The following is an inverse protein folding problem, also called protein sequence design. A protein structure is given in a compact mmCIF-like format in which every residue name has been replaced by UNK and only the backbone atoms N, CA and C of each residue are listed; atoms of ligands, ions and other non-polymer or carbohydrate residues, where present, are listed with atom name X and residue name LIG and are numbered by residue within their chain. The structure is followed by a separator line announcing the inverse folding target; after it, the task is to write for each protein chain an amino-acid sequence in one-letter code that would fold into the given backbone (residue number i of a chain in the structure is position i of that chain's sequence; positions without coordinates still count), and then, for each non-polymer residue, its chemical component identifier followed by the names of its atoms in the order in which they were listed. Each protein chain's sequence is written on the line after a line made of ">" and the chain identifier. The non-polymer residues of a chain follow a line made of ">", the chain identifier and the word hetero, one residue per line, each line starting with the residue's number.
data_IF_603099669513
#
_entry.id   IF_603099669513
#
_cell.length_a   1.000
_cell.length_b   1.000
_cell.length_c   1.000
_cell.angle_alpha   90.00
_cell.angle_beta   90.00
_cell.angle_gamma   90.00
#
_symmetry.space_group_name_H-M   'P 1'
#
loop_
_entity.id
_entity.type
_entity.pdbx_description
1 polymer ?
#
# COMPACT_ATOMS: atom_id res chain seq x y z
N UNK A 1 -24.59 -5.24 -16.30
CA UNK A 1 -23.72 -4.11 -17.36
C UNK A 1 -24.06 -2.87 -16.78
N UNK A 2 -22.55 -2.64 -16.01
CA UNK A 2 -22.81 -1.77 -14.96
C UNK A 2 -22.31 -0.66 -15.78
N UNK A 3 -22.79 0.45 -15.48
CA UNK A 3 -22.59 2.01 -16.47
C UNK A 3 -21.74 2.81 -15.13
N UNK A 4 -20.43 3.04 -16.05
CA UNK A 4 -19.32 3.93 -15.48
C UNK A 4 -20.60 5.04 -15.13
N UNK A 5 -20.49 5.89 -14.01
CA UNK A 5 -20.46 7.08 -13.53
C UNK A 5 -20.74 8.28 -14.77
N UNK A 6 -22.12 8.87 -14.77
CA UNK A 6 -22.41 10.24 -15.34
C UNK A 6 -20.98 10.91 -15.36
N UNK A 7 -20.42 11.64 -16.81
CA UNK A 7 -19.82 12.30 -17.07
C UNK A 7 -19.48 13.71 -15.65
N UNK A 8 -20.69 14.02 -15.02
CA UNK A 8 -21.40 14.96 -14.18
C UNK A 8 -21.04 14.90 -13.08
N UNK A 9 -20.53 13.42 -12.43
CA UNK A 9 -20.43 13.52 -11.22
C UNK A 9 -21.55 13.72 -10.04
N UNK A 10 -22.68 13.48 -10.47
CA UNK A 10 -23.65 13.48 -9.86
C UNK A 10 -23.62 11.97 -8.44
N UNK A 11 -23.94 12.56 -7.22
CA UNK A 11 -24.23 11.54 -6.33
C UNK A 11 -25.36 10.63 -6.32
N UNK A 12 -24.98 8.96 -6.81
CA UNK A 12 -26.26 8.32 -6.97
C UNK A 12 -26.17 7.07 -6.46
N UNK A 13 -25.58 7.53 -5.00
CA UNK A 13 -25.23 6.13 -3.40
C UNK A 13 -24.34 4.98 -4.25
N UNK A 14 -23.33 5.43 -5.15
CA UNK A 14 -23.00 4.42 -5.58
C UNK A 14 -21.21 4.92 -5.44
N UNK A 15 -20.34 3.65 -5.08
CA UNK A 15 -18.88 3.26 -5.29
C UNK A 15 -17.81 4.61 -5.72
N UNK A 16 -17.28 5.56 -4.61
CA UNK A 16 -16.48 6.38 -5.20
C UNK A 16 -15.19 6.25 -4.98
N UNK A 17 -14.51 6.50 -6.14
CA UNK A 17 -12.67 6.08 -6.08
C UNK A 17 -12.46 7.76 -6.48
N UNK A 18 -11.21 7.87 -5.26
CA UNK A 18 -10.82 9.37 -5.67
C UNK A 18 -9.74 8.87 -6.45
N UNK A 19 -9.10 7.94 -6.65
CA UNK A 19 -8.40 7.45 -8.09
C UNK A 19 -8.81 5.84 -8.76
N UNK A 20 -8.99 5.88 -9.55
CA UNK A 20 -9.58 4.93 -10.49
C UNK A 20 -8.71 4.46 -11.78
N UNK A 21 -7.45 3.12 -11.87
CA UNK A 21 -6.94 2.63 -13.25
C UNK A 21 -7.99 2.21 -13.78
N UNK A 22 -8.71 2.05 -14.83
CA UNK A 22 -9.12 1.10 -15.66
C UNK A 22 -8.07 0.13 -16.57
N UNK A 23 -8.81 -1.05 -16.62
CA UNK A 23 -7.65 -1.37 -17.78
C UNK A 23 -8.19 -1.68 -19.11
N UNK A 24 -8.02 -0.88 -19.94
CA UNK A 24 -8.22 -0.88 -21.57
C UNK A 24 -7.62 -1.08 -23.03
N UNK A 25 -6.84 -2.09 -22.53
CA UNK A 25 -5.19 -2.13 -23.32
C UNK A 25 -4.14 -2.94 -22.40
N UNK A 26 -2.75 -2.36 -23.40
CA UNK A 26 -1.88 -2.85 -21.91
C UNK A 26 -1.27 -1.34 -21.79
N UNK A 27 -1.01 -1.10 -20.38
CA UNK A 27 -0.61 0.34 -19.32
C UNK A 27 0.63 -0.33 -19.44
N UNK A 28 1.48 0.54 -19.22
CA UNK A 28 2.83 0.41 -18.69
C UNK A 28 3.59 1.57 -17.84
N UNK A 29 4.60 1.75 -16.91
CA UNK A 29 5.58 3.18 -16.52
C UNK A 29 4.39 4.15 -15.74
N UNK A 30 3.61 3.44 -15.20
CA UNK A 30 2.10 4.57 -14.67
C UNK A 30 2.98 4.62 -13.18
N UNK A 31 3.23 5.76 -12.43
CA UNK A 31 3.54 6.45 -11.51
C UNK A 31 2.12 7.28 -10.76
N UNK A 32 1.93 7.00 -9.52
CA UNK A 32 0.77 7.52 -8.44
C UNK A 32 1.64 7.93 -7.23
N UNK A 33 2.06 9.17 -7.07
CA UNK A 33 2.53 9.44 -5.89
C UNK A 33 2.41 10.95 -4.99
N UNK A 34 2.82 11.12 -4.19
CA UNK A 34 2.02 12.63 -3.32
C UNK A 34 0.99 12.76 -3.49
N UNK A 35 -0.21 12.12 -3.40
CA UNK A 35 -1.59 12.46 -3.24
C UNK A 35 -2.27 12.02 -1.59
N UNK A 36 -3.03 13.10 -1.16
CA UNK A 36 -3.72 12.94 -0.14
C UNK A 36 -5.03 12.16 -0.86
N UNK A 37 -5.56 11.16 -0.42
CA UNK A 37 -6.99 10.72 -0.56
C UNK A 37 -7.83 9.81 0.94
N UNK A 38 -8.45 10.98 1.26
CA UNK A 38 -9.30 10.44 2.34
C UNK A 38 -10.70 10.95 2.04
N UNK A 39 -11.70 10.19 3.38
CA UNK A 39 -12.87 11.10 3.32
C UNK A 39 -13.60 10.40 2.33
N UNK A 40 -13.23 9.60 1.59
CA UNK A 40 -14.13 8.83 0.69
C UNK A 40 -15.51 8.20 0.94
N UNK A 41 -16.70 8.74 0.84
CA UNK A 41 -18.21 8.73 1.89
C UNK A 41 -18.58 8.11 1.29
N UNK A 42 -18.66 6.97 0.11
CA UNK A 42 -19.20 5.59 -0.23
C UNK A 42 -18.57 4.84 -0.85
N UNK A 43 -16.61 4.83 -0.97
CA UNK A 43 -16.06 4.26 -1.32
C UNK A 43 -14.59 4.41 -0.81
N UNK A 44 -13.67 4.06 -1.80
CA UNK A 44 -12.07 3.64 -1.78
C UNK A 44 -11.21 4.87 -1.79
N UNK A 45 -9.83 5.11 -1.70
CA UNK A 45 -9.02 6.11 -1.89
C UNK A 45 -8.62 5.69 -3.13
N UNK A 46 -7.95 4.61 -3.31
CA UNK A 46 -7.39 3.94 -4.86
C UNK A 46 -7.91 2.34 -4.96
N UNK A 47 -7.54 2.24 -6.47
CA UNK A 47 -8.52 0.94 -6.72
C UNK A 47 -7.93 1.21 -8.63
N UNK A 48 -7.12 0.03 -8.73
CA UNK A 48 -6.79 -0.52 -10.06
C UNK A 48 -7.50 -1.86 -10.56
N UNK A 49 -8.22 -1.83 -11.77
CA UNK A 49 -9.12 -3.10 -12.15
C UNK A 49 -9.17 -2.90 -13.70
N UNK A 50 -9.17 -4.48 -14.07
CA UNK A 50 -8.87 -4.61 -15.40
C UNK A 50 -10.56 -5.01 -16.45
N UNK A 51 -10.92 -5.09 -17.27
CA UNK A 51 -12.01 -4.87 -17.82
C UNK A 51 -12.09 -6.06 -18.86
N UNK A 52 -10.66 -6.26 -19.45
CA UNK A 52 -10.71 -8.31 -20.07
C UNK A 52 -9.06 -8.56 -19.99
N UNK A 53 -9.59 -10.16 -20.41
CA UNK A 53 -8.45 -10.93 -20.47
C UNK A 53 -7.02 -10.76 -20.68
N UNK A 54 -7.25 -9.21 -22.15
CA UNK A 54 -6.48 -8.54 -22.79
C UNK A 54 -5.82 -7.66 -22.35
N UNK A 55 -6.38 -7.14 -20.82
CA UNK A 55 -6.05 -6.22 -20.83
C UNK A 55 -3.93 -6.46 -19.79
N UNK A 56 -3.71 -5.49 -19.65
CA UNK A 56 -2.59 -5.63 -18.50
C UNK A 56 -2.00 -4.41 -17.98
N UNK A 57 -1.42 -4.10 -17.02
CA UNK A 57 -0.48 -3.17 -15.94
C UNK A 57 0.64 -4.15 -15.24
N UNK A 58 1.87 -3.34 -15.94
CA UNK A 58 3.19 -3.73 -15.89
C UNK A 58 3.69 -2.23 -15.80
N UNK A 59 5.12 -2.62 -14.46
CA UNK A 59 5.98 -1.36 -13.87
C UNK A 59 4.98 -0.66 -13.72
N UNK A 60 4.12 -1.11 -12.50
CA UNK A 60 3.08 0.40 -11.94
C UNK A 60 3.80 0.59 -10.94
N UNK A 61 3.79 1.80 -10.35
CA UNK A 61 4.27 2.36 -9.06
C UNK A 61 3.40 3.16 -8.63
N UNK A 62 3.15 2.98 -7.41
CA UNK A 62 2.13 3.36 -5.83
C UNK A 62 2.93 4.52 -5.15
N UNK A 63 3.73 5.36 -5.09
CA UNK A 63 4.34 5.61 -3.71
C UNK A 63 4.24 7.61 -3.13
N UNK A 64 4.32 7.22 -1.96
CA UNK A 64 4.34 8.63 -1.30
C UNK A 64 2.73 9.36 -0.92
N UNK A 65 2.02 8.12 -1.16
CA UNK A 65 0.63 8.59 -0.55
C UNK A 65 0.08 8.11 0.25
N UNK A 66 -0.80 9.53 0.96
CA UNK A 66 -1.64 8.95 2.28
C UNK A 66 -3.12 8.86 1.76
N UNK A 67 -3.54 7.67 2.32
CA UNK A 67 -4.95 7.00 2.19
C UNK A 67 -5.54 6.97 3.60
N UNK A 68 -6.23 7.78 3.81
CA UNK A 68 -7.41 7.49 5.39
C UNK A 68 -8.57 7.63 5.00
N UNK A 69 -9.01 7.92 6.45
CA UNK A 69 -10.66 7.98 6.33
C UNK A 69 -11.41 7.87 5.45
N UNK A 70 -11.25 6.46 4.42
CA UNK A 70 -12.78 6.32 3.42
C UNK A 70 -13.25 5.22 4.11
N UNK A 71 -14.40 5.36 3.85
CA UNK A 71 -15.94 4.13 4.39
C UNK A 71 -15.43 2.83 4.31
N UNK A 72 -14.63 2.55 3.09
CA UNK A 72 -14.16 1.30 2.91
C UNK A 72 -12.57 0.86 2.61
N UNK A 73 -12.19 0.08 1.80
CA UNK A 73 -10.37 -0.15 1.79
C UNK A 73 -10.18 1.52 1.57
N UNK A 74 -9.06 1.13 1.44
CA UNK A 74 -8.01 2.56 1.23
C UNK A 74 -7.56 1.83 -0.34
N UNK A 75 -7.08 1.12 -0.48
CA UNK A 75 -6.14 0.29 -1.34
C UNK A 75 -7.10 -0.83 -2.11
N UNK A 76 -7.09 -1.22 -3.48
CA UNK A 76 -6.96 -2.54 -4.17
C UNK A 76 -6.05 -2.26 -5.44
N UNK A 77 -5.06 -3.35 -4.68
CA UNK A 77 -3.83 -3.46 -5.83
C UNK A 77 -4.85 -4.94 -6.77
N UNK A 78 -5.54 -4.52 -7.91
CA UNK A 78 -5.46 -5.65 -8.82
C UNK A 78 -6.75 -5.81 -9.09
N UNK A 79 -7.32 -6.77 -9.71
CA UNK A 79 -8.72 -7.55 -10.03
C UNK A 79 -9.08 -7.11 -11.25
N UNK A 80 -10.72 -7.64 -11.90
CA UNK A 80 -11.06 -6.86 -13.16
C UNK A 80 -12.06 -7.47 -13.28
N UNK A 81 -13.47 -7.27 -14.12
CA UNK A 81 -14.01 -7.81 -14.52
C UNK A 81 -13.99 -8.65 -15.88
N UNK A 82 -14.86 -9.07 -16.50
CA UNK A 82 -14.25 -10.05 -17.29
C UNK A 82 -14.85 -11.64 -17.70
N UNK A 83 -14.98 -12.12 -18.50
CA UNK A 83 -15.39 -13.65 -18.53
C UNK A 83 -14.89 -14.57 -18.35
N UNK A 84 -13.62 -14.41 -17.72
CA UNK A 84 -12.25 -15.71 -17.31
C UNK A 84 -11.45 -15.16 -16.39
N UNK A 85 -11.22 -15.86 -15.82
CA UNK A 85 -9.76 -15.67 -14.83
C UNK A 85 -8.72 -15.26 -15.67
N UNK A 86 -8.05 -13.68 -15.11
CA UNK A 86 -6.66 -13.33 -15.88
C UNK A 86 -6.24 -12.53 -14.98
N UNK A 87 -4.77 -12.24 -15.56
CA UNK A 87 -3.86 -11.44 -14.53
C UNK A 87 -3.44 -10.19 -15.28
N UNK A 88 -4.21 -9.04 -14.30
CA UNK A 88 -4.52 -7.83 -14.92
C UNK A 88 -3.09 -7.29 -15.02
N UNK A 89 -2.66 -7.02 -13.17
CA UNK A 89 -1.35 -6.69 -12.95
C UNK A 89 -0.20 -7.58 -12.76
N UNK A 90 1.09 -7.06 -13.47
CA UNK A 90 1.79 -8.12 -13.43
C UNK A 90 3.25 -7.28 -12.68
N UNK A 91 3.60 -6.36 -12.55
CA UNK A 91 4.37 -5.54 -11.58
C UNK A 91 4.24 -4.45 -11.15
N UNK A 92 3.84 -4.73 -10.00
CA UNK A 92 3.45 -3.70 -8.42
C UNK A 92 4.66 -3.23 -7.85
N UNK A 93 5.16 -1.92 -7.31
CA UNK A 93 5.82 -1.40 -6.63
C UNK A 93 4.77 -0.06 -5.85
N UNK A 94 4.94 -0.88 -4.22
CA UNK A 94 4.15 -0.09 -3.79
C UNK A 94 5.08 0.37 -2.38
N UNK A 95 5.43 1.73 -2.20
CA UNK A 95 6.33 2.15 -1.43
C UNK A 95 6.51 3.52 -0.97
N UNK A 96 6.44 3.40 0.55
CA UNK A 96 6.23 4.91 1.25
C UNK A 96 5.25 5.37 1.31
N UNK A 97 4.05 4.68 1.11
CA UNK A 97 2.36 4.80 1.02
C UNK A 97 2.23 4.85 2.97
N UNK A 98 1.24 5.81 3.16
CA UNK A 98 0.57 5.76 4.55
C UNK A 98 -0.97 5.14 4.48
N UNK A 99 -1.38 3.91 5.09
CA UNK A 99 -2.53 4.13 4.83
C UNK A 99 -3.08 3.94 6.44
N UNK A 100 -3.83 4.82 6.18
CA UNK A 100 -4.78 4.92 7.96
C UNK A 100 -6.15 4.79 8.07
N UNK A 101 -7.15 4.53 9.32
CA UNK A 101 -8.15 4.49 9.32
C UNK A 101 -9.28 4.02 8.28
N UNK A 102 -8.56 2.78 7.58
CA UNK A 102 -9.84 2.42 6.74
C UNK A 102 -11.10 2.51 7.82
N UNK A 103 -12.33 1.75 6.23
CA UNK A 103 -13.50 1.57 6.55
C UNK A 103 -13.67 0.31 7.44
N UNK A 104 -14.90 0.50 8.17
CA UNK A 104 -15.65 -0.60 9.51
C UNK A 104 -15.19 -1.75 8.18
N UNK A 105 -14.82 -2.96 8.95
CA UNK A 105 -14.77 -4.24 8.26
C UNK A 105 -13.96 -4.84 6.88
N UNK A 106 -13.32 -3.32 6.58
CA UNK A 106 -12.48 -3.94 5.27
C UNK A 106 -11.05 -3.37 5.55
N UNK A 107 -10.31 -4.58 4.97
CA UNK A 107 -8.69 -4.36 4.88
C UNK A 107 -8.20 -2.72 4.41
N UNK A 108 -7.44 -2.60 5.50
CA UNK A 108 -6.50 -1.14 4.36
C UNK A 108 -6.04 -1.39 3.55
N UNK A 109 -5.36 -2.47 2.51
CA UNK A 109 -5.07 -2.68 1.67
C UNK A 109 -5.38 -3.99 1.22
N UNK A 110 -6.32 -4.77 -0.38
CA UNK A 110 -6.05 -5.09 -0.65
C UNK A 110 -5.37 -5.78 -2.41
N UNK A 111 -4.49 -6.92 -2.14
CA UNK A 111 -3.62 -7.25 -3.11
C UNK A 111 -3.70 -8.72 -3.67
N UNK A 112 -3.88 -8.76 -5.06
CA UNK A 112 -4.54 -9.36 -6.04
C UNK A 112 -5.79 -8.70 -6.47
N UNK A 113 -6.41 -8.01 -5.84
CA UNK A 113 -7.78 -7.21 -5.85
C UNK A 113 -8.98 -8.24 -5.68
N UNK A 114 -10.03 -7.85 -6.32
CA UNK A 114 -11.43 -8.62 -6.69
C UNK A 114 -11.74 -9.40 -8.23
N UNK A 115 -12.64 -9.96 -8.12
CA UNK A 115 -13.23 -10.24 -9.33
C UNK A 115 -12.29 -11.74 -10.13
N UNK A 116 -12.12 -11.24 -11.72
CA UNK A 116 -11.72 -11.83 -12.47
C UNK A 116 -10.24 -11.80 -12.60
N UNK A 117 -9.95 -9.93 -12.88
CA UNK A 117 -8.30 -9.85 -13.05
C UNK A 117 -7.57 -10.22 -11.71
N UNK A 118 -7.93 -11.06 -11.02
CA UNK A 118 -7.14 -11.10 -9.84
C UNK A 118 -5.97 -12.36 -9.67
N UNK A 119 -5.11 -12.36 -10.90
CA UNK A 119 -4.85 -13.77 -10.73
C UNK A 119 -2.98 -13.13 -11.09
N UNK A 120 -2.04 -14.13 -11.15
CA UNK A 120 -0.72 -13.67 -11.26
C UNK A 120 -0.22 -12.66 -10.59
N UNK A 121 1.08 -11.55 -10.83
CA UNK A 121 1.18 -10.16 -10.48
C UNK A 121 2.39 -10.57 -9.42
N UNK A 122 3.30 -9.74 -9.66
CA UNK A 122 4.54 -9.68 -8.38
C UNK A 122 4.65 -7.92 -8.17
N UNK A 123 4.18 -8.26 -6.54
CA UNK A 123 3.92 -7.54 -5.62
C UNK A 123 5.12 -6.91 -4.80
N UNK A 124 5.96 -5.73 -4.78
CA UNK A 124 7.02 -5.29 -4.04
C UNK A 124 6.10 -4.26 -3.00
N UNK A 125 6.00 -4.44 -2.08
CA UNK A 125 5.84 -3.60 -0.74
C UNK A 125 7.07 -3.02 0.02
N UNK A 126 7.40 -1.91 -0.15
CA UNK A 126 8.82 -1.17 0.71
C UNK A 126 8.04 -0.02 1.34
N UNK A 127 8.77 -0.36 2.89
CA UNK A 127 9.13 1.00 3.50
C UNK A 127 7.53 1.79 4.15
N UNK A 128 6.34 1.16 3.77
CA UNK A 128 5.07 1.40 4.05
C UNK A 128 4.52 2.09 5.53
N UNK A 129 3.59 2.35 6.11
CA UNK A 129 3.17 2.36 7.31
C UNK A 129 1.92 1.89 6.86
N UNK A 130 1.07 0.51 7.39
CA UNK A 130 -0.44 0.08 7.40
C UNK A 130 -1.05 0.10 8.60
N UNK A 131 -1.67 1.32 8.94
CA UNK A 131 -2.36 1.42 10.19
C UNK A 131 -3.80 0.88 10.19
N UNK A 132 -4.34 -0.07 10.45
CA UNK A 132 -5.54 -0.31 11.00
C UNK A 132 -6.04 -0.92 12.27
N UNK A 133 -5.95 0.45 13.05
CA UNK A 133 -5.83 0.39 14.42
C UNK A 133 -7.55 0.29 14.82
N UNK A 134 -8.51 0.33 13.92
CA UNK A 134 -9.57 0.57 14.88
C UNK A 134 -10.84 -0.55 14.72
N UNK A 135 -10.24 -1.34 13.63
CA UNK A 135 -11.51 -2.87 13.33
C UNK A 135 -10.34 -4.26 13.11
N UNK A 136 -11.88 -4.93 14.26
CA UNK A 136 -11.12 -6.49 13.86
C UNK A 136 -11.49 -7.13 12.59
N UNK A 137 -10.67 -6.54 11.78
CA UNK A 137 -10.58 -6.97 10.37
C UNK A 137 -9.07 -7.09 10.44
N UNK A 138 -8.29 -7.95 9.11
CA UNK A 138 -6.70 -7.91 9.05
C UNK A 138 -6.58 -7.06 7.98
N UNK A 139 -5.17 -6.39 8.45
CA UNK A 139 -4.80 -5.03 7.68
C UNK A 139 -4.76 -5.27 6.76
N UNK A 140 -3.95 -6.43 6.24
CA UNK A 140 -3.79 -7.01 4.53
C UNK A 140 -4.48 -8.63 4.03
N UNK A 141 -5.41 -7.94 2.99
CA UNK A 141 -6.04 -8.84 2.44
C UNK A 141 -5.15 -9.93 1.17
N UNK A 142 -4.90 -10.43 1.08
CA UNK A 142 -4.29 -11.47 -0.46
C UNK A 142 -5.36 -11.93 -1.29
N UNK A 143 -5.45 -11.72 -2.30
CA UNK A 143 -6.73 -12.10 -2.87
C UNK A 143 -5.92 -13.40 -4.42
N UNK A 144 -6.57 -14.11 -5.01
CA UNK A 144 -6.07 -14.81 -6.05
C UNK A 144 -4.94 -15.76 -6.16
N UNK A 145 -4.48 -15.66 -6.95
CA UNK A 145 -3.56 -16.90 -7.15
C UNK A 145 -1.99 -15.88 -7.59
N UNK A 146 -1.83 -14.82 -6.38
CA UNK A 146 -0.76 -13.88 -6.76
C UNK A 146 0.90 -14.24 -7.18
N UNK A 147 1.74 -14.19 -8.17
CA UNK A 147 2.73 -15.21 -8.68
C UNK A 147 3.90 -14.65 -7.47
N UNK A 148 4.18 -13.52 -6.85
CA UNK A 148 4.95 -13.55 -5.62
C UNK A 148 4.80 -12.11 -4.46
N UNK A 149 4.89 -12.44 -3.86
CA UNK A 149 5.02 -10.79 -2.74
C UNK A 149 5.93 -10.71 -2.32
N UNK A 150 7.11 -9.15 -2.45
CA UNK A 150 8.23 -9.24 -0.86
C UNK A 150 7.61 -8.15 -0.04
N UNK A 151 7.60 -8.66 1.18
CA UNK A 151 7.67 -7.13 1.98
C UNK A 151 8.75 -6.66 2.58
N UNK A 152 9.51 -5.51 2.64
CA UNK A 152 10.73 -5.11 3.48
C UNK A 152 10.10 -3.73 3.79
N UNK A 153 10.78 -4.17 5.37
CA UNK A 153 10.77 -2.33 6.10
C UNK A 153 9.27 -1.74 6.37
N UNK A 154 8.40 -2.42 6.23
CA UNK A 154 6.92 -2.04 6.31
C UNK A 154 6.67 -2.33 8.08
N UNK A 155 5.69 -0.76 8.64
CA UNK A 155 5.09 -1.00 9.61
C UNK A 155 3.68 -1.46 9.26
N UNK A 156 3.11 -2.83 10.02
CA UNK A 156 2.01 -3.34 9.78
C UNK A 156 0.88 -2.96 11.22
N UNK A 157 0.21 -2.21 11.64
CA UNK A 157 0.15 -2.21 12.54
C UNK A 157 -1.60 -2.55 12.44
N UNK A 158 -1.93 -3.69 13.66
CA UNK A 158 -3.38 -4.45 13.25
C UNK A 158 -3.83 -4.12 14.39
N UNK A 159 -5.63 -4.49 14.90
CA UNK A 159 -6.39 -3.89 15.70
C UNK A 159 -6.01 -4.91 17.12
N UNK A 160 -6.10 -4.32 18.11
CA UNK A 160 -5.70 -4.83 19.27
C UNK A 160 -6.29 -6.05 19.41
N UNK A 161 -5.71 -7.14 19.87
CA UNK A 161 -6.36 -8.31 19.79
C UNK A 161 -6.96 -9.06 18.77
N UNK A 162 -6.42 -8.78 17.54
CA UNK A 162 -7.18 -9.46 16.21
C UNK A 162 -6.48 -10.51 16.22
N UNK A 163 -6.73 -11.86 15.32
CA UNK A 163 -6.66 -12.91 15.27
C UNK A 163 -4.76 -12.83 14.47
N UNK A 164 -4.91 -11.67 13.37
CA UNK A 164 -4.39 -12.36 12.18
C UNK A 164 -4.00 -10.63 11.40
N UNK A 165 -2.91 -10.52 11.13
CA UNK A 165 -2.48 -9.57 10.25
C UNK A 165 -2.73 -9.48 8.92
N UNK A 166 -2.84 -10.83 8.52
CA UNK A 166 -2.96 -10.96 7.08
C UNK A 166 -4.60 -12.21 6.81
N UNK A 167 -5.77 -11.81 6.00
CA UNK A 167 -6.25 -12.74 5.48
C UNK A 167 -5.84 -13.19 4.08
N UNK A 168 -6.56 -14.42 3.76
CA UNK A 168 -5.90 -15.20 2.81
C UNK A 168 -7.38 -15.31 1.48
N UNK A 169 -7.89 -14.92 0.77
CA UNK A 169 -8.90 -15.72 -0.25
C UNK A 169 -8.85 -15.98 -1.49
N UNK A 170 -9.83 -16.47 -1.92
CA UNK A 170 -9.99 -17.75 -1.49
C UNK A 170 -9.43 -18.54 -0.83
N UNK A 171 -8.17 -18.53 -1.18
CA UNK A 171 -7.01 -19.44 -1.07
C UNK A 171 -6.32 -19.51 0.47
N UNK A 172 -5.42 -20.72 0.32
CA UNK A 172 -4.45 -20.54 1.47
C UNK A 172 -3.13 -19.61 1.25
N UNK A 173 -1.83 -19.31 1.86
CA UNK A 173 -1.19 -18.66 2.24
C UNK A 173 -0.35 -19.16 0.96
N UNK A 174 -0.10 -18.00 -0.34
CA UNK A 174 0.94 -18.17 -1.27
C UNK A 174 1.99 -18.53 -1.09
N UNK A 175 2.82 -19.49 -1.65
CA UNK A 175 3.96 -20.33 -1.75
C UNK A 175 5.23 -19.39 -2.09
N UNK A 176 4.85 -17.88 -2.61
CA UNK A 176 5.96 -17.12 -2.85
C UNK A 176 5.59 -16.01 -2.10
N UNK A 177 5.71 -15.76 -1.23
CA UNK A 177 5.66 -14.74 -0.05
C UNK A 177 7.54 -14.71 0.44
N UNK A 178 7.90 -13.37 0.26
CA UNK A 178 9.31 -13.15 1.02
C UNK A 178 8.86 -11.73 1.81
N UNK A 179 9.59 -11.81 3.16
CA UNK A 179 9.21 -10.94 3.92
C UNK A 179 10.87 -10.54 4.37
N UNK A 180 10.95 -9.32 4.67
CA UNK A 180 12.41 -9.12 5.26
C UNK A 180 12.41 -7.83 5.96
N UNK A 181 12.84 -7.81 7.58
CA UNK A 181 12.80 -6.53 8.57
C UNK A 181 11.50 -5.67 8.67
N UNK A 182 10.08 -6.65 8.91
CA UNK A 182 8.87 -5.49 8.68
C UNK A 182 8.92 -5.38 10.54
N UNK A 183 7.91 -4.44 10.71
CA UNK A 183 6.94 -4.62 12.39
C UNK A 183 5.41 -4.98 11.78
N UNK A 184 5.48 -5.91 12.82
CA UNK A 184 4.05 -6.21 12.95
C UNK A 184 3.72 -5.42 14.37
N UNK A 185 2.63 -5.21 14.64
CA UNK A 185 2.18 -4.18 16.15
C UNK A 185 0.83 -4.44 16.47
N UNK A 186 0.61 -4.08 17.98
CA UNK A 186 -1.29 -3.96 18.09
C UNK A 186 -2.01 -5.39 18.19
N UNK A 187 -1.60 -6.14 16.70
CA UNK A 187 -2.37 -7.16 17.19
C UNK A 187 -2.20 -8.55 18.14
N UNK A 188 -0.61 -8.48 18.52
CA UNK A 188 -0.58 -9.41 19.35
C UNK A 188 0.23 -10.27 18.64
N UNK A 189 1.37 -10.89 19.75
CA UNK A 189 2.05 -12.07 19.35
C UNK A 189 1.76 -13.30 17.94
N UNK A 190 0.83 -13.45 18.21
CA UNK A 190 -0.17 -14.71 17.99
C UNK A 190 -0.71 -14.63 15.99
N UNK A 191 -0.52 -13.26 16.09
CA UNK A 191 -1.39 -12.97 14.83
C UNK A 191 0.26 -12.17 14.01
N UNK A 192 1.42 -12.70 14.17
CA UNK A 192 2.80 -12.73 13.27
C UNK A 192 2.52 -14.00 12.27
N UNK A 193 2.91 -13.43 10.51
CA UNK A 193 2.77 -14.45 10.03
C UNK A 193 3.75 -15.37 10.46
N UNK A 194 3.40 -16.68 10.24
CA UNK A 194 4.78 -17.78 10.43
C UNK A 194 5.34 -17.56 9.28
N UNK A 195 5.45 -17.30 7.99
CA UNK A 195 6.13 -17.49 7.09
C UNK A 195 7.08 -15.99 7.13
N UNK A 196 6.97 -15.03 8.13
CA UNK A 196 7.83 -13.93 8.32
C UNK A 196 9.14 -14.28 9.25
N UNK A 197 9.84 -14.62 9.32
CA UNK A 197 11.19 -14.95 10.00
C UNK A 197 11.80 -13.59 10.27
N UNK A 198 12.10 -12.83 9.88
CA UNK A 198 12.59 -11.52 9.98
C UNK A 198 12.28 -10.42 10.47
N UNK A 199 11.01 -10.86 11.67
CA UNK A 199 10.24 -10.06 12.02
C UNK A 199 10.96 -9.23 13.61
N UNK A 200 10.30 -7.84 13.80
CA UNK A 200 10.11 -7.29 14.96
C UNK A 200 8.57 -7.35 14.71
N UNK A 201 8.62 -8.12 16.20
CA UNK A 201 7.51 -8.67 16.66
C UNK A 201 6.48 -7.39 17.75
N UNK A 202 5.86 -6.75 17.57
CA UNK A 202 5.21 -6.16 18.97
C UNK A 202 6.12 -5.20 19.42
N UNK A 203 6.97 -4.46 18.90
CA UNK A 203 7.95 -3.85 19.36
C UNK A 203 6.98 -1.81 19.09
N UNK A 204 6.99 -1.49 19.71
CA UNK A 204 6.01 -0.21 19.97
C UNK A 204 6.72 0.70 18.67
N UNK A 205 6.02 1.46 18.03
CA UNK A 205 6.63 1.81 16.78
C UNK A 205 7.14 3.63 17.23
N UNK A 206 6.92 3.42 18.38
CA UNK A 206 7.06 4.98 19.10
C UNK A 206 6.82 5.95 18.04
N UNK A 207 5.23 6.21 17.32
CA UNK A 207 4.94 7.59 16.43
C UNK A 207 5.40 8.20 17.91
N UNK A 208 5.07 10.09 17.16
CA UNK A 208 5.26 11.21 17.39
C UNK A 208 3.95 11.15 18.52
N UNK A 209 3.14 10.70 18.15
CA UNK A 209 1.62 11.04 18.38
C UNK A 209 1.33 9.41 18.71
N UNK A 210 0.26 9.37 19.47
CA UNK A 210 0.12 7.48 20.21
C UNK A 210 -1.50 7.58 19.40
N UNK A 211 -2.15 8.72 18.62
CA UNK A 211 -3.21 8.56 17.95
C UNK A 211 -2.90 9.40 17.00
N UNK A 212 -2.69 8.96 15.60
CA UNK A 212 -2.28 9.04 14.55
C UNK A 212 -3.82 10.22 13.63
N UNK A 213 -3.55 11.65 13.58
CA UNK A 213 -4.84 11.85 12.72
C UNK A 213 -4.18 12.70 11.62
N UNK A 214 -3.13 12.92 11.43
CA UNK A 214 -2.07 13.65 10.28
C UNK A 214 -1.19 12.64 9.86
N UNK A 215 -0.75 12.83 8.49
CA UNK A 215 0.32 11.78 8.28
C UNK A 215 1.70 12.21 8.83
N UNK A 216 1.97 13.63 9.51
CA UNK A 216 2.98 13.44 10.41
C UNK A 216 2.97 12.61 11.85
N UNK A 217 2.16 12.49 11.95
CA UNK A 217 1.45 11.86 13.08
C UNK A 217 2.68 10.48 13.14
N UNK A 218 2.18 10.00 12.04
CA UNK A 218 3.50 8.85 11.86
C UNK A 218 4.89 8.78 11.87
N UNK A 219 5.20 10.07 11.78
CA UNK A 219 6.98 10.19 12.19
C UNK A 219 7.00 9.58 13.54
N UNK A 220 8.43 8.60 13.58
CA UNK A 220 9.06 8.28 14.62
C UNK A 220 9.86 9.02 16.01
N UNK A 221 9.45 8.84 16.86
CA UNK A 221 10.54 9.43 17.92
C UNK A 221 12.20 8.90 17.99
N UNK A 222 12.77 9.73 18.05
CA UNK A 222 14.45 9.13 18.03
C UNK A 222 14.80 7.98 18.18
N UNK A 223 14.01 7.61 19.41
CA UNK A 223 14.73 6.36 20.04
C UNK A 223 13.55 5.17 20.02
N UNK A 224 12.67 5.09 18.75
CA UNK A 224 12.07 4.18 18.12
C UNK A 224 12.81 2.90 17.81
N UNK A 225 12.68 2.16 18.21
CA UNK A 225 13.49 0.44 17.63
C UNK A 225 13.93 0.21 16.29
N UNK A 226 12.56 1.30 15.69
CA UNK A 226 12.46 1.10 13.68
C UNK A 226 13.58 2.20 13.46
N UNK A 227 14.17 2.61 13.89
CA UNK A 227 15.30 4.25 13.31
C UNK A 227 16.80 3.08 13.00
N UNK A 228 16.90 3.44 11.86
CA UNK A 228 18.26 2.17 11.28
C UNK A 228 17.74 0.66 11.54
N UNK A 229 16.86 -0.08 11.61
CA UNK A 229 16.85 -1.46 12.10
C UNK A 229 16.07 -1.61 10.28
N UNK A 230 15.68 -1.36 9.40
CA UNK A 230 15.82 -1.50 7.71
C UNK A 230 16.97 -1.83 7.24
N UNK A 231 16.43 -3.19 6.08
CA UNK A 231 17.17 -3.55 4.99
C UNK A 231 17.48 -2.36 4.08
N UNK A 232 18.71 -2.83 3.23
CA UNK A 232 18.71 -1.98 2.37
C UNK A 232 17.66 -1.97 0.75
N UNK A 233 16.63 -0.55 0.93
CA UNK A 233 16.19 -1.10 -0.68
C UNK A 233 16.26 0.16 -1.33
N UNK A 234 17.56 0.66 -1.29
CA UNK A 234 18.05 2.14 -2.08
C UNK A 234 18.10 1.68 -3.36
N UNK A 235 17.50 0.33 -3.75
CA UNK A 235 18.09 0.22 -5.61
C UNK A 235 16.46 0.67 -5.86
N UNK A 236 15.11 0.93 -5.42
CA UNK A 236 14.29 0.85 -5.34
C UNK A 236 13.66 2.15 -4.76
N UNK A 237 13.87 2.83 -3.45
CA UNK A 237 13.36 3.38 -2.67
C UNK A 237 14.47 4.47 -2.28
N UNK A 238 14.61 5.25 -3.24
CA UNK A 238 15.29 6.27 -3.03
C UNK A 238 15.44 7.35 -2.04
N UNK A 239 13.97 7.90 -1.48
CA UNK A 239 13.39 8.61 -0.72
C UNK A 239 12.45 8.51 0.10
N UNK A 240 12.29 9.25 1.23
CA UNK A 240 11.08 8.96 2.01
C UNK A 240 9.87 9.63 1.61
N UNK A 241 8.95 9.45 2.51
CA UNK A 241 7.73 10.00 2.40
C UNK A 241 7.97 11.78 1.93
N UNK A 242 8.86 12.31 3.07
CA UNK A 242 8.73 13.63 2.34
C UNK A 242 9.83 13.87 1.54
N UNK A 243 10.38 12.56 0.91
CA UNK A 243 11.61 13.39 -0.07
C UNK A 243 13.20 13.31 0.69
N UNK A 244 13.19 13.09 2.04
CA UNK A 244 14.34 13.02 2.19
C UNK A 244 15.02 11.78 1.99
N UNK A 245 16.72 11.87 1.46
CA UNK A 245 17.22 10.49 0.78
C UNK A 245 17.35 9.33 1.68
N UNK A 246 17.55 8.18 1.38
CA UNK A 246 17.47 7.15 1.96
C UNK A 246 18.84 6.81 1.70
N UNK A 247 19.85 6.30 2.68
CA UNK A 247 21.06 5.97 2.60
C UNK A 247 21.29 4.32 2.89
N UNK A 248 22.25 3.64 2.01
CA UNK A 248 22.19 1.96 2.51
C UNK A 248 22.67 2.00 3.90
N UNK A 249 23.04 2.56 4.86
CA UNK A 249 23.66 2.03 5.71
C UNK A 249 22.75 1.70 6.97
N UNK A 250 21.77 3.01 6.99
CA UNK A 250 20.78 2.71 8.49
C UNK A 250 19.03 3.34 8.01
N UNK A 251 18.95 2.50 7.31
CA UNK A 251 17.02 2.93 6.71
C UNK A 251 16.19 2.58 7.86
N UNK A 252 15.52 3.68 8.37
CA UNK A 252 13.75 3.13 9.10
C UNK A 252 13.32 2.09 8.47
N UNK A 253 12.79 1.38 9.37
CA UNK A 253 11.38 0.74 8.91
C UNK A 253 10.37 1.67 8.84
N UNK A 254 9.45 1.68 7.74
CA UNK A 254 8.06 3.04 7.86
C UNK A 254 8.64 3.35 6.57
N UNK A 255 7.62 4.87 6.54
CA UNK A 255 7.28 5.52 5.63
C UNK A 255 8.73 7.01 5.45
N UNK A 256 9.11 7.27 7.15
CA UNK A 256 9.65 8.09 6.97
C UNK A 256 11.21 7.63 7.92
N UNK A 257 12.34 8.73 7.29
CA UNK A 257 13.51 8.69 7.57
C UNK A 257 13.81 9.18 8.79
N UNK A 258 14.13 9.03 9.76
CA UNK A 258 14.83 9.68 11.46
C UNK A 258 16.00 9.87 11.32
N UNK A 259 16.36 11.09 12.43
CA UNK A 259 17.68 11.83 12.39
C UNK A 259 18.80 11.96 11.06
N UNK A 260 18.03 12.19 9.76
CA UNK A 260 18.43 12.61 8.73
C UNK A 260 18.95 14.47 9.02
N UNK A 261 19.46 14.45 8.88
CA UNK A 261 19.79 16.55 9.35
C UNK A 261 19.09 17.19 7.86
N UNK A 262 18.05 17.59 8.03
CA UNK A 262 16.99 18.25 7.15
C UNK A 262 18.15 19.50 6.44
N UNK A 263 18.66 18.63 5.40
CA UNK A 263 19.25 19.63 4.36
C UNK A 263 18.17 19.12 3.40
N UNK A 264 17.00 19.17 3.16
CA UNK A 264 16.13 19.17 2.01
C UNK A 264 16.50 19.51 0.91
N UNK A 265 17.45 18.84 0.03
CA UNK A 265 18.15 19.35 -1.43
C UNK A 265 16.85 20.50 -1.84
N UNK A 266 16.90 21.37 -2.60
CA UNK A 266 16.05 22.37 -2.94
C UNK A 266 15.25 21.26 -4.02
N UNK A 267 13.91 21.23 -4.12
CA UNK A 267 12.73 20.76 -5.11
C UNK A 267 13.39 21.30 -5.66
N UNK A 268 14.37 21.27 -7.17
CA UNK A 268 14.04 21.31 -8.33
C UNK A 268 13.23 20.00 -8.99
N UNK A 269 12.03 20.35 -9.31
CA UNK A 269 10.89 19.88 -10.26
C UNK A 269 11.69 20.69 -11.91
N UNK A 270 12.76 19.21 -11.58
CA UNK A 270 13.39 19.09 -13.29
C UNK A 270 12.15 18.81 -13.96
N UNK A 271 11.91 19.88 -14.80
CA UNK A 271 10.35 19.61 -15.88
C UNK A 271 10.66 18.72 -16.68
N UNK A 272 9.81 17.60 -16.29
CA UNK A 272 10.25 16.34 -17.76
C UNK A 272 10.68 16.77 -18.97
N UNK A 273 11.93 16.64 -19.13
CA UNK A 273 13.04 16.90 -20.59
C UNK A 273 12.05 16.24 -21.88
N UNK A 274 10.90 15.48 -21.50
CA UNK A 274 10.48 14.24 -22.72
C UNK A 274 8.71 14.61 -22.58
N UNK A 275 7.76 15.74 -21.80
CA UNK A 275 7.32 15.50 -22.21
C UNK A 275 6.74 16.79 -23.45
N UNK A 276 6.77 15.51 -24.17
CA UNK A 276 5.21 16.66 -25.98
C UNK A 276 4.43 15.45 -25.63
N UNK A 277 3.54 16.37 -25.29
CA UNK A 277 1.71 16.23 -25.29
C UNK A 277 2.05 16.50 -26.89
N UNK A 278 1.86 15.79 -27.87
CA UNK A 278 1.53 15.45 -29.15
C UNK A 278 0.02 14.55 -29.26
#
# INVERSE_FOLDING_TARGET
>A
HDQCADFRGQDTGRRVYQIYIGGYGSLNHIYIGWNDMGWGSQGRGFQIYGHNPADSLDNFHVHNNWFHDNVRQNVILGGGDGSSAYGFVKTCYFYNNILSNPGNGDPAIVIGGVGNGRYGGDFYLYNNIIHSADYAYPTIQLTGHINSMTLRNNIIYGYPNSWDYYTYYPDSVPSNLTADHNLYYGAGENAVPSWDNSTLSNDDPKFVNSNPVSFLDFKMQPDSPLVGAGIDTTAIVKTDFLGLVRSSASLSIGAFEEGMSSVIPPVTLDPPTNLRIE
#
